data_IF_542946629110
#
_entry.id   IF_542946629110
#
_cell.length_a   1.000
_cell.length_b   1.000
_cell.length_c   1.000
_cell.angle_alpha   90.00
_cell.angle_beta   90.00
_cell.angle_gamma   90.00
#
_symmetry.space_group_name_H-M   'P 1'
#
loop_
_entity.id
_entity.type
_entity.pdbx_description
1 polymer ?
#
# COMPACT_ATOMS: atom_id res chain seq x y z
N UNK A 1 -26.56 8.80 16.40
CA UNK A 1 -25.50 7.78 16.97
C UNK A 1 -24.26 7.85 16.38
N UNK A 2 -22.66 8.27 16.19
CA UNK A 2 -21.67 7.66 15.81
C UNK A 2 -21.58 6.34 15.47
N UNK A 3 -21.52 5.94 14.28
CA UNK A 3 -21.34 4.68 13.64
C UNK A 3 -20.22 3.97 13.73
N UNK A 4 -19.12 4.50 14.20
CA UNK A 4 -17.73 4.11 14.60
C UNK A 4 -17.83 4.20 16.26
N UNK A 5 -18.67 4.14 17.30
CA UNK A 5 -18.66 4.01 18.22
C UNK A 5 -19.75 3.38 19.06
N UNK A 6 -19.52 2.60 20.08
CA UNK A 6 -20.59 1.32 20.66
C UNK A 6 -21.74 2.74 21.19
N UNK A 7 -22.54 1.71 21.91
CA UNK A 7 -23.65 2.52 22.65
C UNK A 7 -22.78 2.86 24.70
N UNK A 8 -21.28 2.40 24.40
CA UNK A 8 -20.39 2.86 25.77
C UNK A 8 -19.56 4.08 25.03
N UNK A 9 -19.79 4.55 23.76
CA UNK A 9 -19.09 5.54 23.47
C UNK A 9 -17.16 5.03 23.47
N UNK A 10 -16.92 3.85 23.36
CA UNK A 10 -16.08 3.12 23.07
C UNK A 10 -15.64 3.26 21.45
N UNK A 11 -14.63 3.30 21.01
CA UNK A 11 -14.12 3.07 19.20
C UNK A 11 -14.28 1.69 18.68
N UNK A 12 -15.39 1.28 18.19
CA UNK A 12 -15.19 0.19 17.07
C UNK A 12 -13.85 -0.62 16.66
N UNK A 13 -13.41 -1.26 17.29
CA UNK A 13 -12.30 -1.97 15.97
C UNK A 13 -12.43 -3.10 15.60
N UNK A 14 -12.50 -4.06 16.05
CA UNK A 14 -13.01 -5.70 15.96
C UNK A 14 -14.52 -5.71 15.18
N UNK A 15 -15.48 -5.42 16.13
CA UNK A 15 -16.76 -5.02 15.52
C UNK A 15 -16.88 -4.43 13.93
N UNK A 16 -15.68 -3.62 13.73
CA UNK A 16 -15.91 -3.19 12.07
C UNK A 16 -15.77 -3.81 11.26
N UNK A 17 -14.85 -4.99 11.77
CA UNK A 17 -14.46 -5.82 10.41
C UNK A 17 -15.92 -6.92 10.59
N UNK A 18 -16.33 -7.43 8.85
CA UNK A 18 -16.69 -9.01 9.34
C UNK A 18 -15.87 -9.88 9.29
N UNK A 19 -14.86 -9.95 9.66
CA UNK A 19 -14.12 -10.62 9.48
C UNK A 19 -13.86 -11.00 10.95
N UNK A 20 -13.60 -10.46 11.76
CA UNK A 20 -12.94 -9.75 13.01
C UNK A 20 -14.32 -10.30 13.93
N UNK A 21 -15.75 -9.34 13.75
CA UNK A 21 -16.53 -9.65 14.52
C UNK A 21 -17.43 -10.72 14.93
N UNK A 22 -17.71 -10.98 16.26
CA UNK A 22 -17.30 -12.35 17.40
C UNK A 22 -18.88 -12.07 17.32
N UNK A 23 -20.05 -11.22 17.05
CA UNK A 23 -21.65 -11.56 16.92
C UNK A 23 -22.40 -10.62 15.48
N UNK A 24 -23.75 -10.76 15.77
CA UNK A 24 -24.13 -11.22 14.25
C UNK A 24 -23.76 -10.49 13.33
N UNK A 25 -23.53 -11.04 11.51
CA UNK A 25 -23.43 -10.42 10.89
C UNK A 25 -23.92 -9.17 10.34
N UNK A 26 -24.67 -8.48 11.16
CA UNK A 26 -25.61 -6.99 10.67
C UNK A 26 -24.75 -5.94 11.03
N UNK A 27 -24.13 -6.25 12.16
CA UNK A 27 -23.33 -5.12 12.70
C UNK A 27 -21.68 -4.39 12.23
N UNK A 28 -21.07 -4.96 11.69
CA UNK A 28 -19.81 -4.46 10.47
C UNK A 28 -20.38 -3.54 9.67
N UNK A 29 -19.32 -2.48 9.74
CA UNK A 29 -19.07 -1.12 8.96
C UNK A 29 -18.57 -2.00 7.14
N UNK A 30 -18.05 -2.61 7.68
CA UNK A 30 -16.93 -2.98 6.22
C UNK A 30 -16.01 -3.91 6.05
N UNK A 31 -15.63 -4.93 5.23
CA UNK A 31 -14.83 -6.49 5.14
C UNK A 31 -13.15 -5.40 5.01
N UNK A 32 -13.04 -6.29 5.16
CA UNK A 32 -11.12 -5.92 5.59
C UNK A 32 -10.56 -5.92 3.96
N UNK A 33 -11.32 -5.89 2.92
CA UNK A 33 -11.37 -6.09 1.30
C UNK A 33 -11.74 -4.33 0.71
N UNK A 34 -12.82 -4.40 1.73
CA UNK A 34 -13.45 -2.45 1.23
C UNK A 34 -12.83 -1.62 1.84
N UNK A 35 -12.13 -2.00 3.17
CA UNK A 35 -11.35 -0.72 4.02
C UNK A 35 -10.59 -0.91 3.53
N UNK A 36 -9.41 -2.01 2.64
CA UNK A 36 -8.42 -1.97 2.15
C UNK A 36 -8.67 -1.26 0.45
N UNK A 37 -9.69 -1.23 0.02
CA UNK A 37 -9.67 -0.17 -1.49
C UNK A 37 -9.52 0.59 -1.25
N UNK A 38 -10.30 1.58 -0.24
CA UNK A 38 -10.46 2.65 0.91
C UNK A 38 -9.42 3.30 1.14
N UNK A 39 -8.47 2.61 1.62
CA UNK A 39 -6.99 2.70 2.01
C UNK A 39 -5.83 3.17 1.12
N UNK A 40 -6.32 2.12 -0.29
CA UNK A 40 -5.17 2.52 -1.41
C UNK A 40 -6.10 3.41 -2.05
N UNK A 41 -7.01 3.73 -2.32
CA UNK A 41 -7.74 4.99 -2.99
C UNK A 41 -7.22 5.99 -2.11
N UNK A 42 -6.87 6.39 -0.98
CA UNK A 42 -6.47 7.76 -0.34
C UNK A 42 -4.93 7.90 -0.96
N UNK A 43 -4.41 6.80 -1.22
CA UNK A 43 -2.90 7.52 -1.84
C UNK A 43 -2.16 8.09 -0.69
N UNK A 44 -2.19 7.74 0.89
CA UNK A 44 -1.62 8.16 1.63
C UNK A 44 -0.40 7.24 2.37
N UNK A 45 0.10 7.28 2.38
CA UNK A 45 1.17 6.39 3.08
C UNK A 45 1.14 6.77 4.62
N UNK A 46 0.78 7.82 4.91
CA UNK A 46 0.15 7.87 6.54
C UNK A 46 -0.70 7.42 6.93
N UNK A 47 -1.64 6.97 6.01
CA UNK A 47 -2.91 6.98 6.62
C UNK A 47 -3.65 7.65 7.24
N UNK A 48 -3.61 8.97 7.63
CA UNK A 48 -4.25 10.20 7.50
C UNK A 48 -5.67 10.12 7.49
N UNK A 49 -5.49 10.51 5.66
CA UNK A 49 -6.52 10.92 4.62
C UNK A 49 -7.68 9.50 5.06
N UNK A 50 -7.41 8.26 5.28
CA UNK A 50 -8.29 7.07 5.26
C UNK A 50 -8.73 7.64 7.01
N UNK A 51 -7.99 7.62 7.72
CA UNK A 51 -8.61 8.06 9.18
C UNK A 51 -9.45 8.81 9.41
N UNK A 52 -9.72 10.01 8.83
CA UNK A 52 -10.32 11.43 8.56
C UNK A 52 -11.47 11.33 7.48
N UNK A 53 -11.17 10.75 6.81
CA UNK A 53 -12.27 9.96 5.53
C UNK A 53 -13.21 9.09 5.66
N UNK A 54 -13.17 7.93 6.29
CA UNK A 54 -13.50 6.61 6.27
C UNK A 54 -13.77 6.19 7.35
N UNK A 55 -13.37 6.66 8.59
CA UNK A 55 -13.23 6.54 9.84
C UNK A 55 -13.89 6.99 11.01
N UNK A 56 -13.66 6.89 12.19
CA UNK A 56 -13.87 8.39 13.52
C UNK A 56 -12.23 8.92 13.73
N UNK A 57 -11.45 9.28 12.86
CA UNK A 57 -10.50 10.27 12.83
C UNK A 57 -9.39 9.58 13.13
N UNK A 58 -7.96 9.96 13.16
CA UNK A 58 -6.53 9.70 13.38
C UNK A 58 -7.03 8.58 15.13
N UNK A 59 -7.45 9.18 15.97
CA UNK A 59 -7.51 8.56 17.16
C UNK A 59 -8.02 6.81 17.13
N UNK A 60 -8.84 7.14 16.11
CA UNK A 60 -9.56 5.85 15.83
C UNK A 60 -8.85 4.57 14.93
N UNK A 61 -8.25 5.25 14.18
CA UNK A 61 -7.31 4.50 13.33
C UNK A 61 -5.81 3.99 14.24
N UNK A 62 -5.40 4.59 15.42
CA UNK A 62 -4.18 4.28 15.88
C UNK A 62 -4.97 2.76 16.80
N UNK A 63 -6.44 2.96 17.33
CA UNK A 63 -6.67 2.06 18.34
C UNK A 63 -7.00 0.37 17.36
N UNK A 64 -7.16 0.81 16.00
CA UNK A 64 -7.13 -0.58 14.82
C UNK A 64 -5.40 -1.15 14.73
N UNK A 65 -4.60 -0.04 14.51
CA UNK A 65 -3.60 -0.28 14.17
C UNK A 65 -2.68 -1.39 16.06
N UNK A 66 -3.19 -0.69 17.19
CA UNK A 66 -3.54 -1.48 18.06
C UNK A 66 -3.57 -3.28 18.14
N UNK A 67 -4.63 -3.29 17.64
CA UNK A 67 -5.56 -4.51 17.43
C UNK A 67 -4.75 -5.55 16.74
N UNK A 68 -4.25 -6.23 17.32
CA UNK A 68 -3.28 -7.63 16.57
C UNK A 68 -3.61 -8.58 15.51
N UNK A 69 -5.28 -8.51 15.45
CA UNK A 69 -5.77 -9.33 13.93
C UNK A 69 -5.85 -8.34 12.78
N UNK A 70 -6.22 -7.22 13.26
CA UNK A 70 -6.20 -5.69 11.95
C UNK A 70 -4.84 -5.66 11.83
N UNK A 71 -4.05 -4.89 12.63
CA UNK A 71 -2.68 -4.31 12.47
C UNK A 71 -1.71 -5.52 11.50
N UNK A 72 -1.98 -6.85 11.41
CA UNK A 72 -1.32 -7.33 10.26
C UNK A 72 -2.08 -6.81 8.98
N UNK A 73 -3.02 -7.27 9.07
CA UNK A 73 -3.53 -6.65 7.56
C UNK A 73 -3.43 -5.27 7.12
N UNK A 74 -3.48 -4.50 8.44
CA UNK A 74 -3.20 -2.99 7.67
C UNK A 74 -1.53 -2.58 7.39
N UNK A 75 -0.71 -3.56 7.88
CA UNK A 75 0.50 -3.76 7.37
C UNK A 75 0.91 -4.06 6.01
N UNK A 76 -0.01 -4.80 5.33
CA UNK A 76 -0.08 -5.77 4.04
C UNK A 76 -0.64 -4.20 3.55
N UNK A 77 -1.79 -4.46 3.76
CA UNK A 77 -2.10 -2.47 3.13
C UNK A 77 -0.83 -1.29 2.95
N UNK A 78 -0.74 -0.83 4.22
CA UNK A 78 0.54 -0.21 4.03
C UNK A 78 1.69 -1.01 2.63
N UNK A 79 2.49 -1.88 3.14
CA UNK A 79 2.96 -2.45 2.21
C UNK A 79 2.30 -2.34 0.61
N UNK A 80 1.70 -2.83 0.43
CA UNK A 80 0.63 -2.59 -1.25
C UNK A 80 0.90 -1.49 -1.52
N UNK A 81 0.48 -0.28 -0.82
CA UNK A 81 0.56 1.25 -1.19
C UNK A 81 1.82 1.59 -1.52
N UNK A 82 2.74 1.45 -0.53
CA UNK A 82 4.18 1.39 -0.60
C UNK A 82 4.40 1.43 -1.91
N UNK A 83 4.66 -0.07 -2.28
CA UNK A 83 4.81 -0.77 -3.86
C UNK A 83 3.79 -0.07 -5.12
N UNK A 84 2.72 0.24 -4.91
CA UNK A 84 1.79 0.89 -5.92
C UNK A 84 2.41 2.77 -6.18
N UNK A 85 2.87 3.44 -5.01
CA UNK A 85 3.55 4.98 -4.88
C UNK A 85 5.19 4.62 -5.58
N UNK A 86 5.63 3.76 -5.33
CA UNK A 86 7.22 3.22 -5.95
C UNK A 86 6.77 3.18 -7.43
N UNK A 87 6.03 2.26 -7.74
CA UNK A 87 5.83 1.85 -9.09
C UNK A 87 5.56 3.33 -9.97
N UNK A 88 4.62 4.13 -9.53
CA UNK A 88 3.84 5.46 -9.76
C UNK A 88 5.68 6.42 -10.08
N UNK A 89 5.78 6.22 -8.97
CA UNK A 89 7.67 7.38 -9.14
C UNK A 89 8.69 6.81 -10.23
N UNK A 90 8.94 5.39 -10.22
CA UNK A 90 9.81 4.90 -10.96
C UNK A 90 9.01 5.28 -12.26
N UNK A 91 7.85 5.11 -12.83
CA UNK A 91 6.96 5.40 -13.87
C UNK A 91 7.68 7.15 -14.27
N UNK A 92 7.30 7.65 -13.58
CA UNK A 92 7.84 9.31 -13.71
C UNK A 92 9.38 9.70 -14.13
N UNK A 93 10.06 8.61 -13.29
CA UNK A 93 11.09 8.78 -13.29
C UNK A 93 11.44 8.12 -14.79
N UNK A 94 11.24 7.47 -15.74
CA UNK A 94 11.26 7.02 -16.71
C UNK A 94 10.72 7.73 -17.41
N UNK A 95 9.54 8.90 -17.38
CA UNK A 95 9.48 9.68 -18.16
C UNK A 95 10.53 11.20 -18.20
N UNK A 96 10.89 10.96 -17.08
CA UNK A 96 11.72 12.56 -16.28
C UNK A 96 13.01 11.81 -17.66
N UNK A 97 13.56 10.56 -17.64
CA UNK A 97 14.77 10.01 -18.26
C UNK A 97 14.83 10.51 -19.50
N UNK A 98 13.60 10.66 -20.13
CA UNK A 98 13.44 11.09 -21.57
C UNK A 98 13.97 12.38 -22.23
N UNK A 99 13.54 13.09 -21.37
CA UNK A 99 13.96 14.75 -21.34
C UNK A 99 15.79 15.45 -21.77
N UNK A 100 15.92 16.20 -21.85
CA UNK A 100 17.20 16.87 -21.72
C UNK A 100 18.34 16.82 -20.85
N UNK A 101 17.58 16.70 -19.76
CA UNK A 101 17.88 16.72 -18.25
C UNK A 101 17.77 15.74 -17.18
N UNK A 102 17.08 14.72 -18.15
CA UNK A 102 17.09 13.23 -17.96
C UNK A 102 18.47 12.45 -16.88
N UNK A 103 19.53 12.91 -17.06
CA UNK A 103 20.71 12.11 -16.56
C UNK A 103 20.60 11.51 -15.40
N UNK A 104 20.42 12.45 -14.32
CA UNK A 104 19.60 11.69 -13.15
C UNK A 104 18.57 10.62 -13.00
N UNK A 105 18.11 10.92 -13.69
CA UNK A 105 16.94 9.73 -13.80
C UNK A 105 17.27 8.87 -14.86
N UNK A 106 17.92 8.77 -15.39
CA UNK A 106 18.44 7.52 -16.30
C UNK A 106 19.90 6.63 -15.17
N UNK A 107 20.45 7.30 -14.15
CA UNK A 107 20.91 7.00 -13.57
C UNK A 107 20.79 6.46 -12.38
N UNK A 108 19.81 6.58 -11.64
CA UNK A 108 18.54 6.14 -11.05
C UNK A 108 18.07 5.05 -11.67
N UNK A 109 17.52 4.97 -12.35
CA UNK A 109 17.17 3.83 -13.17
C UNK A 109 17.89 2.82 -13.42
N UNK A 110 19.44 2.62 -13.87
CA UNK A 110 20.27 1.87 -14.43
C UNK A 110 21.01 1.40 -12.86
N UNK A 111 21.01 2.17 -11.67
CA UNK A 111 21.52 1.84 -10.55
C UNK A 111 20.06 1.05 -9.32
N UNK A 112 18.97 0.89 -10.20
CA UNK A 112 18.01 0.25 -9.29
C UNK A 112 17.67 0.78 -8.21
N UNK A 113 17.56 2.27 -8.08
CA UNK A 113 17.41 3.10 -7.05
C UNK A 113 16.14 2.60 -6.28
N UNK A 114 14.85 2.04 -6.50
CA UNK A 114 13.94 1.61 -6.56
C UNK A 114 14.03 0.35 -5.48
N UNK A 115 14.93 -0.50 -5.46
CA UNK A 115 15.21 -1.70 -5.03
C UNK A 115 15.41 -1.43 -3.31
N UNK A 116 14.45 -2.14 -2.52
CA UNK A 116 14.61 -1.48 -1.02
C UNK A 116 16.14 -2.82 -0.74
N UNK A 117 16.97 -1.85 0.26
CA UNK A 117 18.03 -2.19 0.38
C UNK A 117 17.23 -3.59 1.57
N UNK A 118 17.14 -4.57 2.11
CA UNK A 118 17.73 -5.39 3.27
C UNK A 118 18.80 -4.78 4.09
N UNK A 119 18.43 -5.15 5.01
CA UNK A 119 19.70 -4.85 6.07
C UNK A 119 20.58 -6.03 6.12
N UNK A 120 21.56 -5.76 5.71
CA UNK A 120 22.83 -6.82 5.00
C UNK A 120 22.90 -6.34 3.78
N UNK A 121 24.40 -5.57 3.36
CA UNK A 121 24.72 -5.02 2.39
C UNK A 121 24.86 -5.95 0.64
N UNK A 122 23.60 -5.59 0.15
CA UNK A 122 23.52 -6.50 -1.28
C UNK A 122 24.60 -5.84 -2.17
N UNK A 123 25.92 -7.06 -2.25
CA UNK A 123 26.61 -6.25 -3.82
C UNK A 123 25.87 -5.74 -4.73
N UNK A 124 26.82 -5.35 -5.39
CA UNK A 124 26.26 -4.63 -6.66
C UNK A 124 25.96 -5.57 -7.37
N UNK A 125 26.39 -6.82 -7.77
CA UNK A 125 25.54 -7.85 -7.96
C UNK A 125 24.29 -8.09 -7.85
N UNK A 126 23.84 -8.30 -6.93
CA UNK A 126 22.40 -8.73 -6.45
C UNK A 126 21.56 -7.43 -7.53
N UNK A 127 22.07 -6.24 -6.85
CA UNK A 127 21.25 -5.30 -7.53
C UNK A 127 21.15 -5.47 -8.69
N UNK A 128 21.93 -5.64 -9.69
CA UNK A 128 22.38 -5.82 -10.89
C UNK A 128 21.16 -6.84 -11.50
N UNK A 129 21.34 -8.06 -10.88
CA UNK A 129 20.32 -9.48 -10.90
C UNK A 129 18.84 -9.05 -10.54
N UNK A 130 18.69 -7.81 -9.14
CA UNK A 130 17.26 -7.75 -9.34
C UNK A 130 16.44 -6.75 -9.96
N UNK A 131 17.39 -6.15 -10.41
CA UNK A 131 17.00 -4.87 -11.41
C UNK A 131 16.69 -5.94 -12.82
N UNK A 132 17.61 -6.54 -12.84
CA UNK A 132 17.24 -7.75 -14.46
C UNK A 132 16.26 -8.58 -14.40
N UNK A 133 15.78 -8.98 -12.91
CA UNK A 133 14.52 -9.93 -12.66
C UNK A 133 13.28 -9.10 -12.72
N UNK A 134 13.37 -7.53 -12.24
CA UNK A 134 12.12 -6.99 -11.95
C UNK A 134 11.91 -6.72 -13.92
N UNK A 135 12.70 -6.18 -14.59
CA UNK A 135 12.50 -5.97 -15.48
C UNK A 135 12.13 -7.03 -16.27
N UNK A 136 12.66 -8.05 -16.50
CA UNK A 136 11.92 -9.43 -17.15
C UNK A 136 10.39 -9.74 -16.65
N UNK A 137 10.22 -9.65 -15.52
CA UNK A 137 8.63 -9.52 -14.83
C UNK A 137 7.79 -8.28 -15.22
N UNK A 138 8.13 -7.10 -15.27
CA UNK A 138 8.03 -6.15 -15.57
C UNK A 138 7.44 -6.53 -17.40
N UNK A 139 8.37 -6.84 -18.24
CA UNK A 139 7.80 -6.96 -19.87
C UNK A 139 7.34 -8.33 -19.83
N UNK A 140 7.24 -9.41 -19.25
CA UNK A 140 6.30 -10.59 -19.44
C UNK A 140 4.60 -10.05 -18.76
N UNK A 141 4.18 -9.53 -17.87
CA UNK A 141 3.32 -8.93 -17.71
C UNK A 141 2.70 -7.18 -18.64
N UNK A 142 3.76 -6.79 -19.21
CA UNK A 142 3.19 -5.50 -20.39
C UNK A 142 2.81 -6.70 -21.24
N UNK A 143 3.12 -8.01 -21.88
CA UNK A 143 3.18 -8.69 -22.84
C UNK A 143 1.78 -9.25 -22.84
N UNK A 144 1.83 -9.84 -21.84
CA UNK A 144 0.59 -10.40 -21.68
C UNK A 144 -0.81 -9.46 -21.29
N UNK A 145 -0.49 -8.03 -21.37
CA UNK A 145 -2.02 -6.96 -21.32
C UNK A 145 -2.53 -7.10 -22.97
N UNK A 146 -1.00 -6.83 -23.87
CA UNK A 146 -1.38 -6.44 -25.42
C UNK A 146 -2.01 -7.35 -26.46
N UNK A 147 -2.06 -8.66 -25.81
CA UNK A 147 -2.69 -9.69 -25.97
C UNK A 147 -4.32 -9.88 -25.75
N UNK A 148 -5.03 -9.08 -25.17
CA UNK A 148 -6.83 -8.76 -25.17
C UNK A 148 -7.51 -7.98 -25.58
N UNK A 149 -7.14 -7.17 -26.72
CA UNK A 149 -7.75 -6.83 -28.09
C UNK A 149 -8.23 -7.81 -29.18
#
# INVERSE_FOLDING_TARGET
MNKFKDKMHRWRTLSLFKETASYPRDFYLFTFEEARKLYIECNDPTGYIFATTHLGGWKHFNLMKQSKSIAVEIERWEEELEVKLRAEAVGNMIKLSEGDKGYQANKFLVDGGWIQKKAGRPTKEAQRKAVKQHIAEYDELSSSVDLKH
#
